data_IF_132650513470
#
_entry.id   IF_132650513470
#
_cell.length_a   1.000
_cell.length_b   1.000
_cell.length_c   1.000
_cell.angle_alpha   90.00
_cell.angle_beta   90.00
_cell.angle_gamma   90.00
#
_symmetry.space_group_name_H-M   'P 1'
#
loop_
_entity.id
_entity.type
_entity.pdbx_description
1 polymer ?
#
# COMPACT_ATOMS: atom_id res chain seq x y z
N UNK A 1 -5.23 -15.24 16.91
CA UNK A 1 -6.06 -13.63 17.44
C UNK A 1 -4.81 -12.40 18.04
N UNK A 2 -4.21 -12.86 19.03
CA UNK A 2 -3.30 -11.79 19.20
C UNK A 2 -2.78 -11.26 18.38
N UNK A 3 -2.01 -11.97 17.27
CA UNK A 3 -0.93 -11.76 16.49
C UNK A 3 -2.06 -10.53 15.34
N UNK A 4 -3.40 -10.97 15.18
CA UNK A 4 -3.73 -9.94 14.32
C UNK A 4 -4.03 -8.55 15.02
N UNK A 5 -4.68 -8.39 16.31
CA UNK A 5 -4.50 -7.55 16.91
C UNK A 5 -3.87 -6.76 17.03
N UNK A 6 -2.35 -7.17 17.31
CA UNK A 6 -0.77 -6.07 17.43
C UNK A 6 -0.78 -5.56 16.21
N UNK A 7 -1.44 -5.86 15.23
CA UNK A 7 -1.49 -5.42 13.83
C UNK A 7 -2.31 -4.44 13.58
N UNK A 8 -3.32 -4.53 14.21
CA UNK A 8 -4.45 -3.64 13.85
C UNK A 8 -4.19 -2.65 14.45
N UNK A 9 -3.66 -2.55 15.85
CA UNK A 9 -3.10 -1.86 16.90
C UNK A 9 -2.06 -0.72 16.54
N UNK A 10 -0.98 -1.34 15.64
CA UNK A 10 -0.03 -0.63 15.04
C UNK A 10 -0.48 0.24 13.75
N UNK A 11 -1.24 -0.55 13.24
CA UNK A 11 -1.79 0.19 12.13
C UNK A 11 -2.51 1.51 12.73
N UNK A 12 -3.22 1.32 13.26
CA UNK A 12 -4.06 2.85 14.03
C UNK A 12 -3.36 3.51 14.59
N UNK A 13 -2.31 3.22 15.19
CA UNK A 13 -1.56 4.26 15.71
C UNK A 13 -0.37 5.09 14.29
N UNK A 14 0.12 4.22 13.71
CA UNK A 14 -0.13 5.20 12.15
C UNK A 14 -0.83 6.12 11.69
N UNK A 15 -1.92 5.29 11.67
CA UNK A 15 -2.91 6.19 10.95
C UNK A 15 -3.28 7.41 11.61
N UNK A 16 -3.86 7.25 13.36
CA UNK A 16 -3.84 8.06 14.15
C UNK A 16 -2.96 9.10 14.23
N UNK A 17 -1.72 9.36 13.68
CA UNK A 17 -0.26 9.99 13.32
C UNK A 17 -0.31 10.55 12.33
N UNK A 18 -0.73 9.92 10.77
CA UNK A 18 -0.84 11.07 9.94
C UNK A 18 -2.02 11.94 9.85
N UNK A 19 -2.80 11.32 10.68
CA UNK A 19 -4.39 12.29 10.30
C UNK A 19 -4.13 13.24 11.14
N UNK A 20 -3.50 13.52 12.42
CA UNK A 20 -3.31 14.55 13.51
C UNK A 20 -2.44 15.51 12.82
N UNK A 21 -1.47 15.15 11.73
CA UNK A 21 -0.62 15.81 11.04
C UNK A 21 -1.48 16.32 9.78
N UNK A 22 -2.51 15.94 9.47
CA UNK A 22 -3.37 16.35 7.88
C UNK A 22 -2.49 15.62 7.07
N UNK A 23 -1.85 14.66 7.29
CA UNK A 23 -1.20 14.17 6.22
C UNK A 23 -1.86 13.43 5.17
N UNK A 24 -1.76 13.30 3.70
CA UNK A 24 -2.79 12.68 2.90
C UNK A 24 -1.78 11.14 2.46
N UNK A 25 -2.70 9.98 3.08
CA UNK A 25 -2.33 8.50 3.05
C UNK A 25 -3.48 7.60 2.98
N UNK A 26 -2.98 6.69 2.21
CA UNK A 26 -3.89 5.31 2.76
C UNK A 26 -2.56 4.02 2.90
N UNK A 27 -3.40 3.24 3.62
CA UNK A 27 -2.76 1.76 4.26
C UNK A 27 -2.86 0.96 2.26
N UNK A 28 -1.40 0.76 1.91
CA UNK A 28 -1.69 -0.14 0.73
C UNK A 28 -1.06 -1.82 1.79
N UNK A 29 -0.69 -3.18 0.73
CA UNK A 29 0.21 -3.79 1.08
C UNK A 29 -0.48 -5.47 1.39
N UNK A 30 -0.83 -5.96 2.66
CA UNK A 30 -1.48 -6.76 3.26
C UNK A 30 -2.31 -6.90 3.84
N UNK A 31 -2.22 -5.32 4.96
CA UNK A 31 -3.81 -5.19 5.07
C UNK A 31 -4.84 -4.57 4.50
N UNK A 32 -4.63 -4.06 2.85
CA UNK A 32 -5.60 -3.63 1.94
C UNK A 32 -6.13 -5.10 0.91
N UNK A 33 -5.52 -5.93 1.13
CA UNK A 33 -5.57 -7.55 0.76
C UNK A 33 -6.46 -8.07 1.29
N UNK A 34 -6.00 -7.74 3.12
CA UNK A 34 -7.63 -8.50 3.73
C UNK A 34 -8.88 -7.93 3.54
N UNK A 35 -8.78 -7.01 2.96
CA UNK A 35 -10.27 -6.49 2.36
C UNK A 35 -10.81 -6.74 1.42
N UNK A 36 -9.87 -6.29 0.23
CA UNK A 36 -9.78 -6.90 -1.30
C UNK A 36 -9.64 -7.61 -1.71
N UNK A 37 -8.47 -8.66 -1.35
CA UNK A 37 -8.90 -10.25 -1.72
C UNK A 37 -8.65 -11.12 -0.83
N UNK A 38 -8.14 -11.98 -0.90
CA UNK A 38 -8.05 -13.53 -0.24
C UNK A 38 -7.23 -13.42 1.03
N UNK A 39 -7.80 -13.29 2.28
CA UNK A 39 -6.94 -13.31 3.66
C UNK A 39 -5.93 -13.86 3.72
N UNK A 40 -4.90 -13.71 4.54
CA UNK A 40 -3.82 -14.34 4.52
C UNK A 40 -2.82 -13.66 5.50
N UNK A 41 -1.46 -14.01 6.10
CA UNK A 41 -0.99 -14.01 6.89
C UNK A 41 -0.41 -12.70 6.28
N UNK A 42 -0.17 -11.33 7.16
CA UNK A 42 0.35 -10.32 6.97
C UNK A 42 1.45 -9.76 8.67
N UNK A 43 2.40 -9.59 8.13
CA UNK A 43 2.99 -9.22 9.76
C UNK A 43 3.81 -7.54 9.86
N UNK A 44 3.13 -6.85 8.89
CA UNK A 44 4.04 -5.59 8.75
C UNK A 44 2.35 -4.72 8.23
N UNK A 45 2.13 -2.90 8.37
CA UNK A 45 1.59 -2.47 7.97
C UNK A 45 2.37 -1.34 7.02
N UNK A 46 1.77 -1.77 5.50
CA UNK A 46 1.99 -1.03 4.44
C UNK A 46 1.40 0.03 4.21
N UNK A 47 1.89 1.43 3.91
CA UNK A 47 0.87 2.41 3.76
C UNK A 47 1.85 3.21 2.87
N UNK A 48 1.14 4.37 2.19
CA UNK A 48 1.77 5.33 1.39
C UNK A 48 1.16 6.47 2.04
N UNK A 49 2.39 7.46 2.13
CA UNK A 49 2.50 8.93 2.33
C UNK A 49 2.41 9.68 1.39
N UNK A 50 1.45 10.56 0.76
CA UNK A 50 1.84 11.36 -0.53
C UNK A 50 2.55 12.74 -0.03
N UNK A 51 3.92 13.12 -0.27
CA UNK A 51 5.15 13.73 0.30
C UNK A 51 5.30 15.07 -0.92
N UNK A 52 4.98 14.21 -2.23
CA UNK A 52 5.56 15.02 -3.40
C UNK A 52 6.36 15.20 -3.44
N UNK A 53 7.54 16.11 -4.38
CA UNK A 53 9.02 15.52 -4.68
C UNK A 53 9.37 17.19 -3.96
N UNK A 54 10.58 16.65 -3.11
CA UNK A 54 11.12 17.70 -2.14
C UNK A 54 10.59 17.98 -0.88
N UNK A 55 9.90 17.71 -0.38
CA UNK A 55 8.95 17.62 0.61
C UNK A 55 9.27 16.47 2.00
N UNK A 56 10.11 15.64 1.54
CA UNK A 56 10.47 14.32 1.81
C UNK A 56 10.91 14.27 3.57
N UNK A 57 11.95 15.10 3.27
CA UNK A 57 12.55 15.52 4.52
C UNK A 57 12.05 15.86 6.01
N UNK A 58 10.85 16.54 6.03
CA UNK A 58 9.56 16.63 6.45
C UNK A 58 9.11 15.99 7.49
N UNK A 59 8.65 15.16 6.37
CA UNK A 59 7.99 13.82 6.76
C UNK A 59 8.48 12.80 7.32
N UNK A 60 9.97 12.53 6.88
CA UNK A 60 10.88 11.56 7.60
C UNK A 60 11.23 12.00 8.65
N UNK A 61 11.33 13.09 8.82
CA UNK A 61 11.98 13.86 10.19
C UNK A 61 10.50 13.68 11.41
N UNK A 62 9.80 14.02 11.06
CA UNK A 62 8.23 13.97 11.87
C UNK A 62 8.27 12.48 12.69
N UNK A 63 8.04 11.55 11.65
CA UNK A 63 7.96 10.07 12.01
C UNK A 63 9.43 9.71 12.40
N UNK A 64 10.17 10.26 12.12
CA UNK A 64 11.34 9.16 12.89
C UNK A 64 11.59 9.41 14.82
N UNK A 65 10.69 11.30 14.72
CA UNK A 65 10.71 11.93 16.19
C UNK A 65 9.72 11.18 16.75
N UNK A 66 8.85 10.04 16.40
CA UNK A 66 7.99 9.50 16.85
C UNK A 66 7.90 7.78 16.63
N UNK A 67 8.11 7.72 15.84
CA UNK A 67 8.80 5.86 15.72
C UNK A 67 10.15 5.57 15.92
N UNK A 68 10.50 4.25 16.14
CA UNK A 68 11.46 3.60 16.07
C UNK A 68 12.30 3.49 14.66
N UNK A 69 13.71 3.68 14.17
CA UNK A 69 13.79 3.21 12.84
C UNK A 69 14.10 1.95 12.94
N UNK A 70 13.90 0.67 12.05
CA UNK A 70 14.20 -0.41 11.89
C UNK A 70 15.69 -0.37 11.24
N UNK A 71 16.24 0.44 10.73
CA UNK A 71 17.64 0.35 10.56
C UNK A 71 18.51 1.68 10.64
N UNK A 72 19.71 1.68 10.65
CA UNK A 72 20.43 2.71 11.37
C UNK A 72 19.96 3.63 10.74
N UNK A 73 20.70 3.94 9.32
CA UNK A 73 20.46 4.94 8.40
C UNK A 73 19.40 5.19 7.53
N UNK A 74 18.34 4.86 8.65
CA UNK A 74 16.80 5.06 8.26
C UNK A 74 16.62 6.32 7.42
N UNK A 75 16.73 7.46 7.74
CA UNK A 75 16.73 8.42 7.35
C UNK A 75 17.38 8.66 5.85
N UNK A 76 18.44 8.27 5.44
CA UNK A 76 19.23 8.53 4.42
C UNK A 76 18.90 7.38 3.46
N UNK A 77 18.37 6.42 3.99
CA UNK A 77 17.92 5.30 3.38
C UNK A 77 16.23 5.48 2.71
N UNK A 78 15.65 6.21 3.59
CA UNK A 78 14.14 6.55 3.36
C UNK A 78 14.42 8.34 2.18
N UNK A 79 15.18 8.80 2.09
CA UNK A 79 15.65 9.90 1.30
C UNK A 79 15.98 9.27 -0.13
N UNK A 80 16.80 8.25 -0.06
CA UNK A 80 17.41 7.00 -1.11
C UNK A 80 16.26 6.94 -1.97
N UNK A 81 15.46 6.15 -1.16
CA UNK A 81 14.39 5.04 -1.92
C UNK A 81 13.15 5.06 -1.58
N UNK A 82 12.79 5.99 -1.18
CA UNK A 82 11.62 6.53 -0.77
C UNK A 82 10.75 5.81 0.15
N UNK A 83 11.48 4.68 0.69
CA UNK A 83 10.60 4.14 1.92
C UNK A 83 11.27 4.36 3.10
N UNK A 84 10.66 4.06 3.74
CA UNK A 84 10.62 4.37 5.37
C UNK A 84 10.66 3.41 6.39
N UNK A 85 11.14 2.65 6.77
CA UNK A 85 10.91 1.18 7.16
C UNK A 85 11.22 1.79 9.25
N UNK A 86 10.36 1.52 9.88
CA UNK A 86 9.78 2.21 10.93
C UNK A 86 9.46 0.77 11.85
N UNK A 87 8.89 0.98 13.44
CA UNK A 87 8.35 0.62 13.86
C UNK A 87 7.48 1.07 14.94
N UNK A 88 6.28 0.48 14.95
CA UNK A 88 5.02 0.94 16.20
C UNK A 88 5.57 0.91 17.65
N UNK A 89 4.65 1.33 18.23
CA UNK A 89 5.24 0.80 19.90
C UNK A 89 5.20 -0.50 20.68
N UNK A 90 4.49 -1.36 19.69
CA UNK A 90 4.25 -2.47 19.98
C UNK A 90 5.13 -3.28 19.22
N UNK A 91 5.96 -3.04 18.46
CA UNK A 91 7.04 -3.50 17.94
C UNK A 91 6.84 -4.37 16.67
N UNK A 92 5.30 -3.76 15.78
CA UNK A 92 5.23 -4.87 14.52
C UNK A 92 5.92 -3.39 13.36
N UNK A 93 6.01 -4.14 12.48
CA UNK A 93 7.00 -3.33 11.43
C UNK A 93 6.10 -2.24 10.37
N UNK A 94 6.43 -1.55 10.25
CA UNK A 94 5.46 -0.28 9.43
C UNK A 94 6.66 -0.10 8.15
N UNK A 95 5.86 0.08 7.05
CA UNK A 95 6.76 0.63 5.82
C UNK A 95 5.77 1.88 5.40
N UNK A 96 6.75 2.36 5.36
CA UNK A 96 5.90 3.78 4.96
C UNK A 96 6.59 4.17 3.18
N UNK A 97 6.18 4.27 2.64
CA UNK A 97 6.22 4.85 1.02
C UNK A 97 5.95 6.41 1.07
N UNK A 98 6.96 7.02 0.69
CA UNK A 98 7.09 7.99 0.09
C UNK A 98 6.63 8.59 -1.01
N UNK A 99 5.27 8.79 -1.82
CA UNK A 99 4.37 9.07 -2.49
C UNK A 99 4.92 10.17 -2.93
N UNK A 100 4.97 10.51 -4.48
CA UNK A 100 5.89 11.21 -5.52
C UNK A 100 4.99 11.48 -6.51
N UNK A 101 4.37 10.59 -7.29
CA UNK A 101 3.57 10.11 -8.68
C UNK A 101 2.73 10.72 -8.49
N UNK A 102 2.22 11.01 -10.08
CA UNK A 102 0.51 10.91 -10.22
C UNK A 102 -0.38 10.01 -9.51
N UNK A 103 0.16 8.84 -9.57
CA UNK A 103 -1.01 7.89 -9.02
C UNK A 103 -1.17 7.64 -8.21
N UNK A 104 0.17 7.79 -7.16
CA UNK A 104 0.26 8.22 -6.16
C UNK A 104 -0.75 8.71 -5.11
N UNK A 105 -0.69 10.36 -6.19
CA UNK A 105 -1.72 10.93 -4.98
C UNK A 105 -3.33 10.58 -5.69
N UNK A 106 -3.56 10.15 -6.75
CA UNK A 106 -4.83 9.75 -6.85
C UNK A 106 -5.09 8.49 -6.00
N UNK A 107 -4.28 7.67 -5.33
CA UNK A 107 -4.54 6.23 -4.73
C UNK A 107 -4.64 6.97 -3.28
N UNK A 108 -4.35 7.65 -2.88
CA UNK A 108 -4.70 8.57 -1.57
C UNK A 108 -5.59 9.50 -1.67
N UNK A 109 -5.99 10.38 -2.34
CA UNK A 109 -6.66 11.06 -2.56
C UNK A 109 -8.34 10.19 -3.03
N UNK A 110 -8.63 9.23 -3.54
CA UNK A 110 -9.64 8.37 -3.70
C UNK A 110 -9.52 7.27 -2.52
N UNK A 111 -8.64 7.18 -1.62
CA UNK A 111 -8.84 6.25 -0.48
C UNK A 111 -10.18 6.46 0.44
N UNK A 112 -10.64 5.20 0.99
CA UNK A 112 -11.79 5.91 1.83
C UNK A 112 -11.47 4.87 2.40
N UNK A 113 -12.46 5.20 3.97
CA UNK A 113 -12.54 3.98 5.53
C UNK A 113 -13.23 3.12 5.67
N UNK A 114 -12.58 1.97 5.85
CA UNK A 114 -13.46 0.26 5.57
C UNK A 114 -13.25 -0.27 6.86
N UNK A 115 -14.37 -0.91 7.73
CA UNK A 115 -13.86 -1.79 8.94
C UNK A 115 -13.27 -3.04 8.39
N UNK A 116 -12.00 -3.31 8.94
CA UNK A 116 -10.92 -4.50 9.06
C UNK A 116 -11.36 -5.41 10.03
N UNK A 117 -11.96 -4.94 11.18
CA UNK A 117 -12.41 -5.86 12.03
C UNK A 117 -13.36 -5.36 13.12
N UNK A 118 -14.21 -5.83 13.82
CA UNK A 118 -14.85 -4.69 14.81
C UNK A 118 -14.61 -4.03 15.07
N UNK A 119 -14.86 -2.68 14.95
CA UNK A 119 -14.63 -1.09 15.59
C UNK A 119 -13.22 -0.50 15.12
N UNK A 120 -12.35 -1.72 14.19
CA UNK A 120 -11.43 -1.25 13.80
C UNK A 120 -11.71 -0.65 11.87
N UNK A 121 -11.20 0.63 12.10
CA UNK A 121 -11.57 1.10 10.61
C UNK A 121 -10.28 1.49 10.00
N UNK A 122 -9.66 1.50 8.88
CA UNK A 122 -8.66 2.04 8.39
C UNK A 122 -9.13 2.43 6.78
N UNK A 123 -8.50 3.31 6.72
CA UNK A 123 -8.22 4.40 5.70
C UNK A 123 -7.28 3.52 4.36
N UNK A 124 -8.43 2.72 3.47
CA UNK A 124 -7.41 2.37 2.18
C UNK A 124 -7.07 2.35 0.94
N UNK A 125 -6.60 2.33 0.53
CA UNK A 125 -6.30 2.57 -1.19
C UNK A 125 -7.58 1.63 -1.87
N UNK A 126 -8.11 2.37 -2.90
CA UNK A 126 -9.37 1.39 -3.97
C UNK A 126 -8.44 0.26 -4.29
N UNK A 127 -9.27 -0.65 -4.71
CA UNK A 127 -9.08 -2.04 -4.84
C UNK A 127 -8.11 -2.21 -5.92
N UNK A 128 -8.67 -1.18 -7.43
CA UNK A 128 -7.67 -0.76 -8.21
C UNK A 128 -6.29 -0.48 -7.99
N UNK A 129 -6.17 0.73 -7.24
CA UNK A 129 -4.93 1.60 -6.86
C UNK A 129 -4.18 0.33 -6.34
N UNK A 130 -4.44 -0.86 -5.49
CA UNK A 130 -4.16 -1.71 -4.90
C UNK A 130 -3.62 -3.03 -5.71
N UNK A 131 -4.21 -3.25 -6.95
CA UNK A 131 -3.94 -3.67 -7.96
C UNK A 131 -2.51 -3.54 -8.77
N UNK A 132 -2.96 -2.12 -9.05
CA UNK A 132 -1.62 -1.23 -9.43
C UNK A 132 0.04 -1.33 -8.79
N UNK A 133 -0.20 -1.21 -7.25
CA UNK A 133 0.58 -1.26 -6.52
C UNK A 133 1.32 -2.50 -6.51
N UNK A 134 0.48 -3.61 -6.45
CA UNK A 134 0.69 -5.03 -6.76
C UNK A 134 1.55 -5.35 -7.94
N UNK A 135 1.06 -5.27 -8.98
CA UNK A 135 1.76 -5.24 -10.72
C UNK A 135 3.13 -4.47 -10.64
N UNK A 136 2.74 -3.61 -10.10
CA UNK A 136 4.22 -2.93 -10.10
C UNK A 136 5.19 -3.30 -9.37
N UNK A 137 5.02 -3.71 -8.20
CA UNK A 137 6.06 -4.32 -7.24
C UNK A 137 6.56 -5.93 -7.90
N UNK A 138 5.50 -6.76 -8.24
CA UNK A 138 5.46 -7.92 -9.17
C UNK A 138 6.29 -9.27 -8.54
N UNK A 139 6.16 -8.76 -7.16
CA UNK A 139 6.89 -10.42 -6.36
C UNK A 139 5.77 -11.70 -6.79
N UNK A 140 6.26 -12.37 -6.60
CA UNK A 140 5.24 -13.78 -6.28
C UNK A 140 4.32 -13.51 -5.53
N UNK A 141 4.45 -12.85 -4.24
CA UNK A 141 2.91 -13.28 -3.32
C UNK A 141 2.48 -12.24 -4.13
N UNK A 142 3.06 -10.77 -4.83
CA UNK A 142 2.24 -9.88 -5.35
C UNK A 142 1.02 -10.19 -6.40
N UNK A 143 1.32 -11.23 -7.35
CA UNK A 143 0.69 -11.95 -8.59
C UNK A 143 -0.31 -12.65 -7.41
N UNK A 144 0.04 -13.48 -6.45
CA UNK A 144 -1.74 -14.25 -5.78
C UNK A 144 -2.18 -12.92 -5.28
N UNK A 145 -1.71 -11.96 -5.04
CA UNK A 145 -2.65 -11.10 -3.84
C UNK A 145 -3.95 -10.57 -5.39
N UNK A 146 -3.24 -10.21 -6.60
CA UNK A 146 -3.94 -9.80 -7.71
C UNK A 146 -4.44 -10.75 -8.16
N UNK A 147 -4.34 -12.05 -8.10
CA UNK A 147 -5.62 -13.26 -8.18
C UNK A 147 -6.94 -13.14 -7.70
N UNK A 148 -6.70 -13.09 -5.80
CA UNK A 148 -7.48 -12.87 -5.10
C UNK A 148 -8.31 -11.93 -4.96
N UNK A 149 -8.02 -10.79 -5.58
CA UNK A 149 -8.43 -9.29 -5.93
C UNK A 149 -9.34 -9.23 -6.78
N UNK A 150 -8.57 -10.04 -8.35
CA UNK A 150 -9.56 -10.01 -8.98
C UNK A 150 -11.15 -11.37 -8.97
N UNK A 151 -10.75 -12.04 -8.11
CA UNK A 151 -11.84 -12.72 -7.81
C UNK A 151 -12.60 -12.06 -7.18
N UNK A 152 -12.18 -11.73 -5.70
CA UNK A 152 -13.48 -10.95 -4.89
C UNK A 152 -13.84 -9.65 -4.80
N UNK A 153 -12.87 -8.75 -5.54
CA UNK A 153 -13.23 -7.35 -5.77
C UNK A 153 -13.54 -6.74 -7.19
N UNK A 154 -13.24 -7.90 -8.32
CA UNK A 154 -12.78 -7.76 -9.45
C UNK A 154 -13.72 -6.55 -10.18
N UNK A 155 -15.23 -7.09 -9.75
CA UNK A 155 -16.43 -5.95 -10.06
C UNK A 155 -16.47 -4.93 -9.96
N UNK A 156 -15.62 -4.55 -8.52
CA UNK A 156 -15.54 -2.96 -8.57
C UNK A 156 -14.44 -2.17 -8.65
N UNK A 157 -13.77 -2.79 -9.96
CA UNK A 157 -12.45 -2.35 -10.41
C UNK A 157 -13.00 -1.61 -11.84
N UNK A 158 -12.25 -0.80 -12.25
CA UNK A 158 -12.40 -0.02 -13.54
C UNK A 158 -10.81 -0.57 -13.89
N UNK A 159 -10.63 -1.36 -14.70
CA UNK A 159 -9.74 -2.14 -15.21
C UNK A 159 -9.40 -1.25 -16.23
N UNK A 160 -9.95 -0.16 -17.26
CA UNK A 160 -9.66 0.69 -18.23
C UNK A 160 -8.27 2.13 -17.01
N UNK A 161 -8.68 1.98 -16.34
CA UNK A 161 -7.64 3.06 -15.40
C UNK A 161 -6.79 2.41 -14.57
N UNK A 162 -6.80 1.05 -14.12
CA UNK A 162 -6.05 0.36 -13.70
C UNK A 162 -4.68 -0.08 -15.33
N UNK A 163 -5.41 -0.53 -16.90
CA UNK A 163 -4.23 -0.46 -17.53
C UNK A 163 -3.76 0.97 -18.10
N UNK A 164 -4.14 1.90 -18.09
CA UNK A 164 -3.42 3.17 -17.90
C UNK A 164 -2.57 3.73 -16.87
N UNK A 165 -2.59 3.75 -15.74
CA UNK A 165 -1.74 3.92 -14.69
C UNK A 165 -0.57 2.75 -15.08
N UNK A 166 -0.69 1.28 -14.75
CA UNK A 166 -0.03 0.73 -15.38
C UNK A 166 1.02 0.24 -16.45
N UNK A 167 -0.03 1.54 -17.66
CA UNK A 167 1.07 1.41 -18.69
C UNK A 167 2.17 2.44 -18.33
N UNK A 168 2.01 3.82 -17.71
CA UNK A 168 2.63 4.68 -17.43
C UNK A 168 4.34 4.41 -16.57
N UNK A 169 3.62 3.19 -15.41
CA UNK A 169 4.31 3.03 -14.23
C UNK A 169 5.48 2.22 -14.75
N UNK A 170 5.01 1.07 -16.03
CA UNK A 170 6.07 -0.23 -15.99
C UNK A 170 6.96 0.29 -17.09
N UNK A 171 6.40 1.34 -17.93
CA UNK A 171 7.20 2.04 -19.15
C UNK A 171 8.52 2.65 -18.04
N UNK A 172 8.12 3.32 -17.52
CA UNK A 172 9.28 4.50 -16.63
C UNK A 172 10.29 3.07 -15.87
N UNK A 173 9.50 1.15 -15.16
CA UNK A 173 10.07 0.46 -14.86
C UNK A 173 11.25 -0.29 -15.73
N UNK A 174 10.88 -0.03 -17.22
CA UNK A 174 11.20 -0.97 -18.60
C UNK A 174 10.50 -2.19 -18.03
N UNK A 175 9.41 -2.39 -18.12
CA UNK A 175 8.85 -3.99 -17.37
C UNK A 175 7.93 -4.45 -18.89
N UNK A 176 8.24 -4.91 -19.36
CA UNK A 176 7.10 -5.38 -20.80
C UNK A 176 6.27 -6.51 -20.76
N UNK A 177 6.15 -6.90 -19.60
CA UNK A 177 6.02 -8.44 -19.14
C UNK A 177 4.40 -8.25 -18.27
N UNK A 178 4.46 -7.61 -17.62
CA UNK A 178 3.45 -7.35 -16.36
C UNK A 178 1.98 -7.15 -16.56
N UNK A 179 2.34 -6.26 -17.14
CA UNK A 179 0.78 -6.13 -18.15
C UNK A 179 0.00 -7.27 -18.89
N UNK A 180 0.92 -7.57 -19.49
CA UNK A 180 0.40 -8.95 -20.60
C UNK A 180 0.02 -10.21 -19.38
N UNK A 181 0.77 -10.87 -18.10
CA UNK A 181 0.52 -10.87 -17.36
C UNK A 181 -0.69 -11.02 -16.56
N UNK A 182 -0.94 -9.31 -16.43
CA UNK A 182 -2.49 -9.24 -15.40
C UNK A 182 -3.92 -9.50 -16.57
N UNK A 183 -3.31 -9.64 -18.07
CA UNK A 183 -4.54 -9.75 -19.33
C UNK A 183 -4.66 -11.01 -18.89
N UNK A 184 -3.96 -11.84 -18.77
CA UNK A 184 -4.23 -13.67 -18.51
C UNK A 184 -4.72 -13.59 -17.23
N UNK A 185 -4.81 -13.52 -15.91
CA UNK A 185 -5.44 -13.22 -15.00
C UNK A 185 -6.77 -13.10 -15.34
N UNK A 186 -6.73 -11.70 -15.58
CA UNK A 186 -8.11 -11.54 -16.11
C UNK A 186 -9.24 -12.21 -17.19
N UNK A 187 -8.24 -12.82 -18.04
CA UNK A 187 -8.92 -13.74 -19.00
C UNK A 187 -9.66 -15.16 -17.99
N UNK A 188 -8.67 -15.68 -17.14
CA UNK A 188 -8.80 -16.69 -16.70
C UNK A 188 -9.73 -16.93 -15.58
N UNK A 189 -9.96 -15.50 -15.14
CA UNK A 189 -11.16 -15.24 -14.00
C UNK A 189 -12.31 -15.06 -14.79
N UNK A 190 -12.59 -14.47 -16.06
CA UNK A 190 -14.09 -14.64 -16.71
C UNK A 190 -14.41 -16.10 -17.00
N UNK A 191 -13.66 -17.23 -17.03
CA UNK A 191 -13.84 -18.70 -17.27
C UNK A 191 -14.24 -19.03 -15.85
N UNK A 192 -14.50 -18.53 -15.15
CA UNK A 192 -14.82 -19.42 -13.55
C UNK A 192 -16.23 -19.05 -12.85
#
# INVERSE_FOLDING_TARGET
MESANRLLDAAGEIQAFCEQNRWPFCFIGGIAVLHWGEARVTRDADLTVFTGVGDEVRYVERLLGRFASRIEEGREFALRHRVLLLRASNGIPLDISLGALPFEENAVSGASRHEIAPSVQLRLCSPAALVVFKVFAGRPQDWLDVEGIVVKSGKLVDWSEVRRDLAELLDLKGDTESLSRLETILASALHR
#
